data_IF_846153544190
#
_entry.id   IF_846153544190
#
_cell.length_a   1.000
_cell.length_b   1.000
_cell.length_c   1.000
_cell.angle_alpha   90.00
_cell.angle_beta   90.00
_cell.angle_gamma   90.00
#
_symmetry.space_group_name_H-M   'P 1'
#
loop_
_entity.id
_entity.type
_entity.pdbx_description
1 polymer ?
#
# COMPACT_ATOMS: atom_id res chain seq x y z
N UNK A 1 -20.95 14.20 -5.17
CA UNK A 1 -20.62 13.29 -4.14
C UNK A 1 -19.66 14.88 -3.41
N UNK A 2 -19.42 15.35 -2.18
CA UNK A 2 -18.36 16.18 -1.79
C UNK A 2 -17.14 15.45 -1.71
N UNK A 3 -16.00 16.31 -1.70
CA UNK A 3 -14.35 15.72 -1.20
C UNK A 3 -14.24 14.88 -0.14
N UNK A 4 -14.88 14.98 0.86
CA UNK A 4 -14.64 14.25 2.57
C UNK A 4 -15.45 13.33 2.01
N UNK A 5 -16.53 13.16 1.33
CA UNK A 5 -17.04 11.61 1.14
C UNK A 5 -16.39 11.04 0.49
N UNK A 6 -15.91 11.13 -1.05
CA UNK A 6 -15.15 10.93 -1.55
C UNK A 6 -13.87 10.06 -1.21
N UNK A 7 -13.54 11.03 -0.78
CA UNK A 7 -11.94 10.36 0.00
C UNK A 7 -12.48 9.34 1.15
N UNK A 8 -13.32 9.18 1.83
CA UNK A 8 -13.94 8.12 2.73
C UNK A 8 -14.04 6.92 2.43
N UNK A 9 -14.88 6.98 1.28
CA UNK A 9 -15.30 5.83 0.11
C UNK A 9 -13.75 5.40 -0.33
N UNK A 10 -13.29 6.03 -1.00
CA UNK A 10 -12.25 5.90 -1.39
C UNK A 10 -11.10 4.78 -0.37
N UNK A 11 -10.81 5.23 0.57
CA UNK A 11 -10.10 4.89 1.83
C UNK A 11 -10.28 3.58 2.33
N UNK A 12 -12.00 3.92 2.57
CA UNK A 12 -12.64 1.98 3.29
C UNK A 12 -11.90 1.44 1.85
N UNK A 13 -12.12 1.34 0.52
CA UNK A 13 -11.98 0.69 -0.83
C UNK A 13 -10.46 -0.20 -1.12
N UNK A 14 -9.84 1.13 -1.04
CA UNK A 14 -8.74 0.74 -0.88
C UNK A 14 -8.05 0.52 0.60
N UNK A 15 -8.36 0.00 1.43
CA UNK A 15 -7.85 -0.28 2.46
C UNK A 15 -8.66 -1.73 3.09
N UNK A 16 -9.47 -2.09 2.49
CA UNK A 16 -10.05 -3.14 2.04
C UNK A 16 -9.50 -3.99 0.89
N UNK A 17 -9.07 -3.43 0.01
CA UNK A 17 -8.56 -4.23 -1.04
C UNK A 17 -7.56 -4.85 -0.89
N UNK A 18 -6.24 -3.51 -0.10
CA UNK A 18 -5.14 -3.96 0.08
C UNK A 18 -5.00 -5.44 1.04
N UNK A 19 -6.12 -5.09 1.70
CA UNK A 19 -5.70 -6.37 3.52
C UNK A 19 -6.32 -7.84 2.04
N UNK A 20 -7.68 -7.92 0.86
CA UNK A 20 -7.30 -9.20 0.62
C UNK A 20 -6.18 -9.25 -0.21
N UNK A 21 -5.32 -8.65 -1.07
CA UNK A 21 -4.20 -8.64 -1.73
C UNK A 21 -3.01 -9.16 -1.11
N UNK A 22 -3.09 -8.62 0.32
CA UNK A 22 -1.93 -9.14 1.14
C UNK A 22 -1.97 -10.46 1.73
N UNK A 23 -3.24 -10.81 1.83
CA UNK A 23 -3.94 -12.12 3.01
C UNK A 23 -3.89 -13.36 1.59
N UNK A 24 -3.76 -13.06 0.27
CA UNK A 24 -3.83 -13.80 -0.96
C UNK A 24 -2.64 -13.64 -1.50
N UNK A 25 -1.75 -12.96 -1.19
CA UNK A 25 -0.14 -13.17 -1.75
C UNK A 25 0.24 -14.48 -0.97
N UNK A 26 1.03 -15.32 -1.75
CA UNK A 26 1.76 -16.37 -1.14
C UNK A 26 3.46 -16.07 -0.60
N UNK A 27 3.45 -15.76 0.79
CA UNK A 27 4.07 -15.30 1.72
C UNK A 27 3.95 -16.05 3.16
N UNK A 28 5.01 -15.94 3.95
CA UNK A 28 4.88 -16.69 5.65
C UNK A 28 3.79 -15.39 6.08
N UNK A 29 3.22 -16.06 7.08
CA UNK A 29 2.16 -15.21 8.34
C UNK A 29 2.89 -13.78 8.78
N UNK A 30 4.53 -13.99 8.80
CA UNK A 30 5.10 -13.11 9.59
C UNK A 30 5.67 -12.10 8.86
N UNK A 31 5.71 -12.32 7.03
CA UNK A 31 6.17 -11.45 6.27
C UNK A 31 4.87 -10.69 5.98
N UNK A 32 3.74 -11.12 5.73
CA UNK A 32 2.48 -10.88 5.68
C UNK A 32 1.98 -9.68 6.67
N UNK A 33 2.14 -10.25 7.77
CA UNK A 33 1.80 -9.29 8.99
C UNK A 33 2.69 -7.98 9.05
N UNK A 34 4.39 -7.72 8.42
CA UNK A 34 5.42 -6.92 8.04
C UNK A 34 4.26 -6.15 7.04
N UNK A 35 4.25 -6.50 5.91
CA UNK A 35 3.85 -5.68 4.62
C UNK A 35 1.99 -4.98 4.74
N UNK A 36 1.29 -5.68 5.78
CA UNK A 36 0.10 -4.92 6.41
C UNK A 36 0.08 -4.30 6.97
N UNK A 37 1.20 -4.30 7.84
CA UNK A 37 1.60 -3.24 8.97
C UNK A 37 2.15 -2.09 8.37
N UNK A 38 3.18 -1.75 7.03
CA UNK A 38 4.14 -0.42 6.85
C UNK A 38 2.63 -0.46 5.69
N UNK A 39 1.75 -0.76 4.82
CA UNK A 39 0.93 -0.23 3.83
C UNK A 39 -0.54 0.38 5.06
N UNK A 40 -0.98 -0.25 5.68
CA UNK A 40 -1.99 -0.37 6.73
C UNK A 40 -1.83 0.62 8.00
N UNK A 41 -0.78 1.06 8.07
CA UNK A 41 -0.48 2.65 9.32
C UNK A 41 -1.39 3.45 8.87
N UNK A 42 -2.60 3.59 8.70
CA UNK A 42 -3.39 4.67 8.02
C UNK A 42 -3.06 5.93 7.20
N UNK A 43 -3.15 6.93 7.04
CA UNK A 43 -2.46 7.73 6.05
C UNK A 43 -4.12 8.02 5.37
N UNK A 44 -3.03 9.19 4.45
CA UNK A 44 -4.09 10.12 3.86
C UNK A 44 -4.83 9.69 2.67
N UNK A 45 -3.87 8.73 1.99
CA UNK A 45 -4.43 7.81 0.46
C UNK A 45 -4.77 8.78 -0.55
N UNK A 46 -3.70 9.90 -0.43
CA UNK A 46 -3.62 10.68 -1.11
C UNK A 46 -3.66 9.94 -3.14
N UNK A 47 -2.45 9.29 -3.05
CA UNK A 47 -2.15 8.65 -4.48
C UNK A 47 -3.63 7.93 -4.81
N UNK A 48 -4.22 7.00 -4.13
CA UNK A 48 -5.36 6.14 -4.69
C UNK A 48 -6.29 7.36 -4.48
N UNK A 49 -6.71 8.18 -4.39
CA UNK A 49 -7.61 9.32 -4.50
C UNK A 49 -7.41 10.05 -5.68
N UNK A 50 -6.22 10.24 -6.58
CA UNK A 50 -5.82 11.15 -7.37
C UNK A 50 -6.16 9.88 -8.13
N UNK A 51 -6.05 8.20 -8.15
CA UNK A 51 -5.80 7.39 -9.41
C UNK A 51 -7.57 7.76 -9.79
N UNK A 52 -8.53 7.59 -8.70
CA UNK A 52 -9.84 7.17 -8.29
C UNK A 52 -10.50 8.22 -9.11
N UNK A 53 -10.06 9.85 -8.94
CA UNK A 53 -10.77 10.44 -9.24
C UNK A 53 -10.28 10.39 -10.68
N UNK A 54 -8.76 10.67 -11.28
CA UNK A 54 -8.90 10.69 -12.80
C UNK A 54 -9.47 9.35 -13.94
N UNK A 55 -9.43 8.32 -12.24
CA UNK A 55 -10.05 6.87 -13.37
C UNK A 55 -11.87 7.34 -13.85
N UNK A 56 -12.68 7.85 -12.41
CA UNK A 56 -13.86 8.65 -12.91
C UNK A 56 -14.17 9.42 -13.99
N UNK A 57 -13.41 10.29 -13.88
CA UNK A 57 -13.11 11.81 -15.17
C UNK A 57 -13.05 10.61 -16.29
N UNK A 58 -12.14 9.90 -16.51
CA UNK A 58 -11.78 9.01 -17.97
C UNK A 58 -13.00 8.49 -18.27
N UNK A 59 -14.22 8.17 -17.08
CA UNK A 59 -14.96 6.69 -17.31
C UNK A 59 -14.37 5.04 -17.20
N UNK A 60 -13.26 5.29 -16.61
CA UNK A 60 -12.51 3.60 -16.26
C UNK A 60 -13.54 2.34 -15.55
N UNK A 61 -13.22 1.44 -15.56
CA UNK A 61 -13.87 0.50 -14.83
C UNK A 61 -13.58 0.32 -13.44
N UNK A 62 -14.49 0.85 -12.35
CA UNK A 62 -13.85 0.66 -10.91
C UNK A 62 -13.20 -0.56 -10.63
N UNK A 63 -13.29 -1.49 -10.63
CA UNK A 63 -12.49 -2.27 -10.07
C UNK A 63 -11.11 -2.30 -10.84
N UNK A 64 -10.68 -2.14 -11.74
CA UNK A 64 -9.71 -1.69 -12.99
C UNK A 64 -8.95 -0.72 -12.27
N UNK A 65 -9.42 0.33 -11.84
CA UNK A 65 -8.89 1.66 -11.03
C UNK A 65 -8.67 1.37 -9.79
N UNK A 66 -9.50 0.78 -9.32
CA UNK A 66 -9.04 0.55 -7.89
C UNK A 66 -8.03 -0.45 -7.25
N UNK A 67 -7.84 -1.36 -8.46
CA UNK A 67 -6.62 -1.98 -8.36
C UNK A 67 -4.90 -1.14 -8.29
N UNK A 68 -5.30 -0.49 -9.68
CA UNK A 68 -3.95 0.74 -10.02
C UNK A 68 -3.95 1.24 -8.59
N UNK A 69 -5.02 2.11 -7.85
CA UNK A 69 -4.68 2.76 -6.70
C UNK A 69 -4.31 2.10 -5.69
N UNK A 70 -4.73 0.73 -5.90
CA UNK A 70 -4.16 0.04 -4.97
C UNK A 70 -2.39 -0.41 -4.89
N UNK A 71 -1.89 -0.20 -6.26
CA UNK A 71 -0.48 -0.57 -7.13
C UNK A 71 -0.06 0.51 -6.75
N UNK A 72 -0.64 2.16 -6.77
CA UNK A 72 0.38 3.15 -6.32
C UNK A 72 0.55 3.39 -5.36
N UNK A 73 -0.31 2.66 -4.12
CA UNK A 73 -0.25 3.18 -2.68
C UNK A 73 1.02 1.97 -2.04
N UNK A 74 0.73 0.63 -2.84
CA UNK A 74 1.87 -0.17 -2.38
C UNK A 74 3.16 0.07 -3.03
N UNK A 75 3.75 0.65 -3.62
CA UNK A 75 4.93 1.37 -4.40
C UNK A 75 5.11 2.81 -3.56
N UNK A 76 4.17 3.32 -3.05
CA UNK A 76 4.41 4.47 -1.78
C UNK A 76 5.14 3.83 -0.27
N UNK A 77 4.32 2.87 -0.30
CA UNK A 77 4.26 1.98 1.05
C UNK A 77 5.68 1.20 1.05
N UNK A 78 6.25 0.62 0.23
CA UNK A 78 7.57 0.35 0.55
C UNK A 78 8.44 1.04 0.47
N UNK A 79 8.46 2.15 -0.59
CA UNK A 79 9.44 3.13 -0.90
C UNK A 79 9.61 4.13 0.77
N UNK A 80 8.87 4.25 1.93
CA UNK A 80 8.61 4.50 3.17
C UNK A 80 9.33 3.41 4.14
N UNK A 81 8.53 2.38 3.72
CA UNK A 81 9.69 0.88 4.94
C UNK A 81 10.95 0.94 4.22
N UNK A 82 11.50 1.40 2.72
CA UNK A 82 13.05 1.06 3.19
C UNK A 82 13.29 2.60 3.22
N UNK A 83 12.73 3.74 3.10
CA UNK A 83 13.47 5.04 3.87
C UNK A 83 13.85 5.02 5.15
N UNK A 84 12.84 4.48 5.46
CA UNK A 84 13.04 4.58 7.56
C UNK A 84 14.04 3.55 7.77
N UNK A 85 14.88 2.46 7.13
CA UNK A 85 16.13 1.62 7.59
C UNK A 85 17.23 2.89 8.10
N UNK A 86 17.85 1.93 9.25
CA UNK A 86 19.15 2.92 9.48
C UNK A 86 20.08 2.99 8.63
N UNK A 87 20.50 2.72 7.42
CA UNK A 87 21.07 3.03 6.32
C UNK A 87 20.53 3.66 5.76
N UNK A 88 19.11 4.93 5.54
CA UNK A 88 18.43 5.68 4.95
C UNK A 88 17.83 7.11 5.90
N UNK A 89 16.77 6.92 6.16
CA UNK A 89 16.82 8.19 7.12
C UNK A 89 16.21 7.33 8.95
N UNK A 90 17.20 6.47 8.88
CA UNK A 90 17.51 6.09 10.49
C UNK A 90 16.10 6.66 11.40
N UNK A 91 14.41 6.34 10.89
CA UNK A 91 13.23 7.03 11.49
C UNK A 91 13.09 5.84 12.38
N UNK A 92 12.84 6.13 13.84
CA UNK A 92 12.41 4.88 14.75
C UNK A 92 11.15 5.18 14.44
N UNK A 93 10.27 6.14 14.49
CA UNK A 93 8.73 6.69 14.19
C UNK A 93 7.84 7.34 12.76
N UNK A 94 7.08 6.89 12.58
CA UNK A 94 6.11 6.96 11.42
C UNK A 94 4.63 7.34 11.88
N UNK A 95 4.15 8.35 11.82
CA UNK A 95 2.82 8.77 12.47
C UNK A 95 2.60 8.33 14.19
N UNK A 96 3.50 8.66 14.38
CA UNK A 96 3.39 8.15 16.25
C UNK A 96 3.32 6.51 16.15
N UNK A 97 3.73 6.06 15.15
CA UNK A 97 3.97 4.36 15.99
C UNK A 97 5.43 4.05 15.32
N UNK A 98 5.93 3.01 15.61
CA UNK A 98 6.94 2.21 15.36
C UNK A 98 7.09 1.51 13.62
N UNK A 99 8.54 1.90 13.29
CA UNK A 99 8.84 1.86 11.56
C UNK A 99 8.53 0.54 11.92
N UNK A 100 8.47 -0.03 10.42
CA UNK A 100 8.27 -1.24 10.48
C UNK A 100 9.61 -2.24 10.78
N UNK A 101 10.90 -1.37 10.46
CA UNK A 101 12.32 -2.23 11.12
C UNK A 101 12.44 -2.11 12.48
N UNK A 102 12.21 -1.16 13.05
CA UNK A 102 12.03 -1.31 14.77
C UNK A 102 11.02 -2.06 15.19
N UNK A 103 9.51 -2.84 14.31
CA UNK A 103 8.62 -3.24 15.06
C UNK A 103 9.70 -4.73 15.15
N UNK A 104 9.75 -5.12 13.45
CA UNK A 104 10.00 -6.58 12.95
C UNK A 104 11.24 -7.12 12.59
N UNK A 105 12.23 -5.84 12.74
CA UNK A 105 13.79 -6.18 12.55
C UNK A 105 13.99 -5.76 11.27
N UNK A 106 15.23 -5.44 10.95
CA UNK A 106 15.54 -4.68 9.30
C UNK A 106 15.31 -5.59 8.16
N UNK A 107 15.63 -6.82 8.45
CA UNK A 107 15.65 -7.72 7.26
C UNK A 107 14.02 -8.06 6.81
N UNK A 108 13.08 -8.19 8.50
CA UNK A 108 11.38 -8.40 7.60
C UNK A 108 11.35 -7.09 7.09
N UNK A 109 11.79 -5.91 7.65
CA UNK A 109 11.18 -4.70 6.76
C UNK A 109 11.56 -4.31 5.41
N UNK A 110 13.14 -4.93 5.39
CA UNK A 110 13.68 -4.88 3.89
C UNK A 110 12.60 -6.28 2.79
N UNK A 111 12.60 -7.45 3.31
CA UNK A 111 11.36 -8.13 2.47
C UNK A 111 10.34 -7.77 2.48
N UNK A 112 9.85 -7.07 3.54
CA UNK A 112 8.09 -6.28 3.06
C UNK A 112 8.01 -5.66 2.16
N UNK A 113 9.56 -4.40 2.29
CA UNK A 113 9.70 -3.57 1.03
C UNK A 113 9.34 -4.05 -0.54
N UNK A 114 10.42 -5.16 -0.40
CA UNK A 114 10.68 -6.17 -1.53
C UNK A 114 9.17 -6.51 -2.29
N UNK A 115 8.70 -7.56 -1.30
CA UNK A 115 7.27 -8.17 -1.25
C UNK A 115 6.39 -6.68 -1.94
N UNK A 116 5.88 -5.55 -1.40
CA UNK A 116 5.23 -4.78 -1.58
C UNK A 116 5.38 -4.24 -2.85
N UNK A 117 6.39 -3.65 -3.31
CA UNK A 117 7.19 -3.16 -4.66
C UNK A 117 6.48 -4.51 -5.85
N UNK A 118 6.85 -5.79 -5.12
CA UNK A 118 6.72 -6.76 -6.35
C UNK A 118 5.04 -7.02 -6.77
N UNK A 119 4.38 -6.90 -5.80
CA UNK A 119 2.80 -7.03 -5.73
C UNK A 119 2.45 -6.00 -6.18
N UNK A 120 2.99 -4.73 -6.14
CA UNK A 120 2.43 -3.68 -6.80
C UNK A 120 2.27 -3.80 -8.61
N UNK A 121 3.19 -4.07 -9.10
CA UNK A 121 3.69 -4.64 -10.42
C UNK A 121 2.11 -5.79 -10.54
N UNK A 122 2.12 -7.27 -9.41
CA UNK A 122 1.72 -8.54 -10.18
C UNK A 122 0.17 -7.88 -10.58
N UNK A 123 -0.69 -7.18 -9.18
CA UNK A 123 -1.44 -6.70 -9.26
C UNK A 123 -2.00 -6.05 -10.32
N UNK A 124 -1.28 -4.97 -11.59
CA UNK A 124 -1.24 -4.48 -12.64
C UNK A 124 -1.31 -5.52 -13.51
N UNK A 125 -0.65 -6.22 -13.48
CA UNK A 125 -0.63 -7.49 -14.42
C UNK A 125 -1.34 -9.02 -14.31
N UNK A 126 -2.55 -8.59 -13.60
CA UNK A 126 -2.97 -9.66 -13.47
C UNK A 126 -4.20 -10.11 -15.09
N UNK A 127 -4.39 -9.07 -15.11
CA UNK A 127 -5.49 -8.79 -16.20
C UNK A 127 -4.90 -8.35 -17.84
N UNK A 128 -3.70 -8.61 -18.23
CA UNK A 128 -3.11 -8.56 -19.70
C UNK A 128 -3.58 -9.35 -20.42
N UNK A 129 -4.24 -10.31 -20.26
CA UNK A 129 -4.80 -11.25 -21.39
C UNK A 129 -6.00 -10.54 -22.95
#
# INVERSE_FOLDING_TARGET
MNIKQFTAEVRSAVDNRLNQLIESHIASSSLKEAMAYGVLLGGKRIRPYLTMAVAELCGAETNEALDAACAVELIHAYSLIHDDLPAMDDDELRRGHPTCHIKFGEATAVLAGDALQTLAFEVLSTNLE
#
